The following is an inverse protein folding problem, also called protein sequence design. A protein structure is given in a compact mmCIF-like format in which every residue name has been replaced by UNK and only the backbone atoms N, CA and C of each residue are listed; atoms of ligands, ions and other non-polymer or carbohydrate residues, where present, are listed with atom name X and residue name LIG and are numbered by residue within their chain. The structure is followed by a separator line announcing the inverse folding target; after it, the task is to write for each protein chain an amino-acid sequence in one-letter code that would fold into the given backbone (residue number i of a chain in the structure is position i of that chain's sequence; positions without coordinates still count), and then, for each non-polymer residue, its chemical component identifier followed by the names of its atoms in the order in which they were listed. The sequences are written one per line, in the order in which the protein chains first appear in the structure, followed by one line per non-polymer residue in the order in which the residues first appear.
data_IF_510526039132
#
_entry.id   IF_510526039132
#
_cell.length_a   1.000
_cell.length_b   1.000
_cell.length_c   1.000
_cell.angle_alpha   90.00
_cell.angle_beta   90.00
_cell.angle_gamma   90.00
#
_symmetry.space_group_name_H-M   'P 1'
#
loop_
_entity.id
_entity.type
_entity.pdbx_description
1 polymer ?
#
# COMPACT_ATOMS: atom_id res chain seq x y z
N UNK A 1 24.41 -2.73 -28.46
CA UNK A 1 22.98 -3.47 -28.73
C UNK A 1 22.01 -3.32 -26.81
N UNK A 2 21.44 -2.86 -26.88
CA UNK A 2 20.62 -2.11 -25.72
C UNK A 2 19.77 -3.58 -25.87
N UNK A 3 19.96 -4.75 -24.67
CA UNK A 3 19.58 -5.64 -24.25
C UNK A 3 18.23 -5.35 -23.40
N UNK A 4 17.39 -4.68 -24.47
CA UNK A 4 15.85 -4.80 -23.49
C UNK A 4 15.48 -5.93 -22.72
N UNK A 5 14.91 -5.35 -21.41
CA UNK A 5 14.75 -7.12 -20.63
C UNK A 5 13.04 -7.25 -20.88
N UNK A 6 12.83 -7.89 -21.85
CA UNK A 6 11.43 -8.13 -21.99
C UNK A 6 10.95 -9.11 -21.21
N UNK A 7 11.92 -9.79 -20.36
CA UNK A 7 11.30 -11.09 -19.73
C UNK A 7 11.30 -10.42 -18.31
N UNK A 8 11.13 -9.73 -17.97
CA UNK A 8 10.68 -8.58 -16.05
C UNK A 8 8.73 -9.08 -16.04
N UNK A 9 8.98 -10.03 -15.00
CA UNK A 9 7.61 -9.60 -14.18
C UNK A 9 7.65 -9.04 -13.76
N UNK A 10 6.69 -7.86 -12.68
CA UNK A 10 6.45 -7.38 -12.23
C UNK A 10 5.53 -6.98 -10.99
N UNK A 11 5.33 -6.85 -9.75
CA UNK A 11 4.05 -7.11 -9.06
C UNK A 11 4.04 -5.75 -8.11
N UNK A 12 3.19 -4.74 -8.52
CA UNK A 12 3.16 -3.59 -7.78
C UNK A 12 2.01 -3.48 -6.62
N UNK A 13 2.30 -3.28 -5.28
CA UNK A 13 0.88 -3.19 -4.67
C UNK A 13 1.39 -1.94 -3.84
N UNK A 14 0.17 -1.64 -3.18
CA UNK A 14 -0.55 -0.31 -2.86
C UNK A 14 -0.83 0.09 -1.95
N UNK A 15 -1.09 0.29 -0.54
CA UNK A 15 -1.44 0.23 0.84
C UNK A 15 -1.87 1.96 1.05
N UNK A 16 -2.87 2.53 1.13
CA UNK A 16 -3.89 3.82 1.81
C UNK A 16 -3.89 4.04 3.07
N UNK A 17 -3.79 4.73 3.60
CA UNK A 17 -3.54 5.15 5.33
C UNK A 17 -3.66 6.47 5.62
N UNK A 18 -4.42 7.07 6.43
CA UNK A 18 -4.33 8.17 6.98
C UNK A 18 -4.02 8.07 8.70
N UNK A 19 -3.25 9.04 8.86
CA UNK A 19 -2.45 9.47 10.31
C UNK A 19 -3.57 10.80 10.83
N UNK A 20 -4.72 10.81 11.76
CA UNK A 20 -5.09 11.49 12.57
C UNK A 20 -5.49 11.34 13.61
N UNK A 21 -5.11 12.58 14.65
CA UNK A 21 -4.75 12.05 16.03
C UNK A 21 -4.17 11.32 16.53
N UNK A 22 -2.93 10.76 15.64
CA UNK A 22 -1.80 10.23 16.35
C UNK A 22 -2.00 8.71 15.85
N UNK A 23 -3.79 8.53 15.53
CA UNK A 23 -3.93 7.12 15.17
C UNK A 23 -3.63 7.06 13.82
N UNK A 24 -3.15 5.43 13.22
CA UNK A 24 -3.35 5.14 11.81
C UNK A 24 -4.56 4.20 11.43
N UNK A 25 -4.84 4.88 10.58
CA UNK A 25 -6.38 4.23 9.83
C UNK A 25 -6.32 3.63 8.47
N UNK A 26 -6.61 2.39 8.21
CA UNK A 26 -6.71 1.92 7.24
C UNK A 26 -7.72 2.22 6.27
N UNK A 27 -7.30 2.92 5.12
CA UNK A 27 -8.44 3.43 3.79
C UNK A 27 -8.92 2.69 2.71
N UNK A 28 -7.71 1.30 2.95
CA UNK A 28 -8.62 0.27 1.69
C UNK A 28 -9.42 -0.18 2.26
N UNK A 29 -9.47 -0.72 3.84
CA UNK A 29 -9.80 -1.56 4.44
C UNK A 29 -10.66 -0.44 5.95
N UNK A 30 -12.27 0.03 5.64
CA UNK A 30 -12.89 0.97 6.94
C UNK A 30 -12.68 0.43 8.25
N UNK A 31 -13.12 -1.56 7.78
CA UNK A 31 -12.68 -2.11 9.14
C UNK A 31 -11.57 -2.48 9.92
N UNK A 32 -10.04 -1.99 9.60
CA UNK A 32 -9.11 -1.92 9.91
C UNK A 32 -9.03 -0.85 10.13
N UNK A 33 -9.01 -0.43 11.70
CA UNK A 33 -8.77 0.72 12.12
C UNK A 33 -7.89 1.11 13.18
N UNK A 34 -6.74 1.58 13.46
CA UNK A 34 -5.94 1.87 14.91
C UNK A 34 -4.70 0.94 14.58
N UNK A 35 -4.64 0.91 13.32
CA UNK A 35 -3.47 0.15 12.73
C UNK A 35 -2.43 0.43 13.86
N UNK A 36 -1.34 -0.97 14.45
CA UNK A 36 -0.11 -0.39 15.25
C UNK A 36 1.20 -0.84 14.21
N UNK A 37 1.85 0.20 14.81
CA UNK A 37 3.53 0.40 14.05
C UNK A 37 4.35 -0.47 14.95
N UNK A 38 4.58 -2.21 14.16
CA UNK A 38 5.73 -2.75 14.69
C UNK A 38 7.35 -2.28 13.80
N UNK A 39 8.45 -2.95 14.63
CA UNK A 39 9.50 -2.95 13.92
C UNK A 39 9.68 -4.35 13.54
N UNK A 40 10.28 -4.77 12.86
CA UNK A 40 11.12 -6.31 12.69
C UNK A 40 12.49 -5.77 12.90
N UNK A 41 13.49 -6.92 13.15
CA UNK A 41 14.76 -7.46 13.60
C UNK A 41 15.65 -6.24 12.64
N UNK A 42 15.03 -5.83 11.91
CA UNK A 42 16.23 -5.06 10.59
C UNK A 42 15.76 -3.42 10.78
N UNK A 43 14.58 -3.29 11.38
CA UNK A 43 14.53 -1.89 11.36
C UNK A 43 13.52 -1.62 10.77
N UNK A 44 12.92 -2.46 9.97
CA UNK A 44 11.98 -1.91 8.96
C UNK A 44 10.34 -1.90 9.68
N UNK A 45 9.64 -0.85 9.50
CA UNK A 45 8.34 -0.68 9.68
C UNK A 45 7.30 -1.43 9.22
N UNK A 46 6.47 -2.07 10.08
CA UNK A 46 5.22 -2.73 9.23
C UNK A 46 4.20 -2.57 10.06
N UNK A 47 3.00 -2.39 9.02
CA UNK A 47 2.15 -2.37 9.55
C UNK A 47 1.10 -2.97 8.68
N UNK A 48 -0.11 -3.79 9.66
CA UNK A 48 -1.33 -4.53 8.90
C UNK A 48 -2.03 -3.70 8.07
N UNK A 49 -1.59 -2.74 7.36
CA UNK A 49 -2.38 -2.47 6.43
C UNK A 49 -2.93 -3.50 4.95
N UNK A 50 -4.23 -3.40 4.42
CA UNK A 50 -4.48 -3.83 3.30
C UNK A 50 -3.72 -3.23 2.37
N UNK A 51 -3.19 -4.27 1.11
CA UNK A 51 -2.65 -4.08 0.23
C UNK A 51 -2.99 -4.23 -1.18
N UNK A 52 -3.65 -3.06 -2.19
CA UNK A 52 -4.26 -3.37 -3.22
C UNK A 52 -3.27 -3.89 -4.38
N UNK A 53 -3.41 -4.97 -5.28
CA UNK A 53 -2.58 -4.95 -6.38
C UNK A 53 -2.58 -4.13 -7.38
N UNK A 54 -1.60 -3.47 -8.31
CA UNK A 54 -2.45 -2.50 -8.95
C UNK A 54 -1.23 -2.47 -9.90
N UNK A 55 -1.66 -2.22 -11.54
CA UNK A 55 -0.45 -2.68 -12.78
C UNK A 55 -1.21 -1.16 -13.78
N UNK A 56 -2.43 -0.12 -13.47
CA UNK A 56 -1.77 1.05 -13.90
C UNK A 56 -2.34 2.21 -12.91
N UNK A 57 -2.55 3.33 -13.49
CA UNK A 57 -2.94 4.69 -13.01
C UNK A 57 -4.36 4.68 -12.44
N UNK A 58 -4.79 4.08 -13.48
CA UNK A 58 -6.15 4.42 -13.00
C UNK A 58 -6.58 3.38 -11.58
N UNK A 59 -5.94 2.10 -11.66
CA UNK A 59 -6.48 1.60 -10.84
C UNK A 59 -6.31 1.81 -9.32
N UNK A 60 -5.02 2.63 -9.13
CA UNK A 60 -4.31 3.69 -7.72
C UNK A 60 -5.33 4.50 -7.73
N UNK A 61 -5.80 5.11 -8.91
CA UNK A 61 -7.06 6.73 -8.75
C UNK A 61 -8.16 5.49 -8.15
N UNK A 62 -8.65 4.76 -8.32
CA UNK A 62 -9.67 3.90 -8.08
C UNK A 62 -9.73 3.77 -6.35
N UNK A 63 -8.65 3.20 -6.12
CA UNK A 63 -8.39 2.59 -4.56
C UNK A 63 -8.42 4.04 -3.94
N UNK A 64 -7.65 5.46 -4.42
CA UNK A 64 -7.72 6.81 -3.62
C UNK A 64 -9.49 7.08 -3.71
N UNK A 65 -10.20 7.02 -4.60
CA UNK A 65 -11.14 7.45 -4.58
C UNK A 65 -12.37 6.73 -3.43
N UNK A 66 -12.22 5.26 -3.16
CA UNK A 66 -12.73 4.16 -2.04
C UNK A 66 -11.80 4.74 -0.79
N UNK A 67 -11.09 4.99 -0.95
CA UNK A 67 -10.30 5.98 0.80
C UNK A 67 -10.88 6.68 0.85
N UNK A 68 -11.40 7.80 0.39
CA UNK A 68 -12.39 9.45 0.84
C UNK A 68 -13.81 9.16 1.38
#
# INVERSE_FOLDING_TARGET
MWQTRFDKRYLIRCSYIEIYNEKINDLLDKSNQGLTIREDIKGNVLLDAREAVVDNVDKVMENMMQGQ
#
